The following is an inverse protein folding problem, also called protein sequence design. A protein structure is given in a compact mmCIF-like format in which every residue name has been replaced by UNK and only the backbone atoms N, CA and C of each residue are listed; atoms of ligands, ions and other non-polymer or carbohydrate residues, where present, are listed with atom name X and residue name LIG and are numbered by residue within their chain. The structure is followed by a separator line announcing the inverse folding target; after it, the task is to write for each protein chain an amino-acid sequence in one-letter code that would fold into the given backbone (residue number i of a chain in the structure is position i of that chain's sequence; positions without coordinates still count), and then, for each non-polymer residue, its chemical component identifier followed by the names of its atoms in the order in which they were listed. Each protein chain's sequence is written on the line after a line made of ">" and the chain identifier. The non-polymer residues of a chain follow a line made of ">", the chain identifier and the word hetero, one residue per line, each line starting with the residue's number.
data_IF_765153867611
#
_entry.id   IF_765153867611
#
_cell.length_a   1.000
_cell.length_b   1.000
_cell.length_c   1.000
_cell.angle_alpha   90.00
_cell.angle_beta   90.00
_cell.angle_gamma   90.00
#
_symmetry.space_group_name_H-M   'P 1'
#
loop_
_entity.id
_entity.type
_entity.pdbx_description
1 polymer ?
#
# COMPACT_ATOMS: atom_id res chain seq x y z
N UNK A 1 -13.50 9.26 -9.25
CA UNK A 1 -12.21 8.85 -8.80
C UNK A 1 -11.69 8.06 -7.75
N UNK A 2 -12.84 7.21 -7.09
CA UNK A 2 -12.34 6.07 -6.47
C UNK A 2 -12.73 4.76 -7.13
N UNK A 3 -12.92 4.81 -8.11
CA UNK A 3 -12.79 3.42 -8.93
C UNK A 3 -11.81 3.41 -9.53
N UNK A 4 -10.64 4.37 -10.00
CA UNK A 4 -9.71 4.17 -10.35
C UNK A 4 -8.18 3.47 -9.15
N UNK A 5 -8.83 4.22 -8.13
CA UNK A 5 -8.24 3.27 -6.76
C UNK A 5 -8.12 1.82 -6.92
N UNK A 6 -9.23 1.74 -7.23
CA UNK A 6 -10.05 0.19 -6.67
C UNK A 6 -9.53 -0.55 -8.25
N UNK A 7 -9.57 -0.20 -9.47
CA UNK A 7 -9.13 -0.93 -10.47
C UNK A 7 -7.54 -1.07 -10.44
N UNK A 8 -6.82 0.24 -9.59
CA UNK A 8 -5.59 -0.07 -9.90
C UNK A 8 -5.05 -1.52 -8.51
N UNK A 9 -5.91 -1.49 -7.54
CA UNK A 9 -5.47 -2.89 -6.64
C UNK A 9 -6.18 -4.26 -7.14
N UNK A 10 -7.04 -3.84 -8.03
CA UNK A 10 -7.22 -5.48 -8.89
C UNK A 10 -6.31 -6.26 -9.55
N UNK A 11 -5.05 -5.18 -9.83
CA UNK A 11 -4.03 -5.75 -10.78
C UNK A 11 -2.71 -6.91 -9.68
N UNK A 12 -3.18 -6.26 -8.00
CA UNK A 12 -2.53 -7.10 -7.03
C UNK A 12 -3.24 -8.55 -6.92
N UNK A 13 -4.01 -9.05 -7.34
CA UNK A 13 -4.92 -10.33 -6.85
C UNK A 13 -3.85 -11.17 -7.94
N UNK A 14 -3.34 -10.38 -9.23
CA UNK A 14 -2.14 -11.74 -10.03
C UNK A 14 -1.16 -11.12 -9.45
N UNK A 15 -0.38 -10.49 -9.44
CA UNK A 15 0.99 -9.93 -9.41
C UNK A 15 0.87 -8.72 -7.72
N UNK A 16 0.92 -9.72 -6.79
CA UNK A 16 0.89 -9.36 -5.85
C UNK A 16 2.16 -8.15 -4.97
N UNK A 17 3.34 -8.91 -5.48
CA UNK A 17 4.90 -7.95 -5.60
C UNK A 17 5.00 -7.02 -6.49
N UNK A 18 4.20 -6.42 -7.48
CA UNK A 18 4.32 -5.53 -8.78
C UNK A 18 5.00 -4.00 -7.32
N UNK A 19 4.49 -4.00 -6.45
CA UNK A 19 4.45 -2.59 -5.59
C UNK A 19 5.78 -2.93 -5.03
N UNK A 20 6.86 -1.78 -4.74
CA UNK A 20 7.73 -1.50 -4.24
C UNK A 20 7.73 -1.87 -2.66
N UNK A 21 8.69 -2.05 -2.09
CA UNK A 21 9.26 -1.92 -0.65
C UNK A 21 8.78 -0.72 0.23
N UNK A 22 7.95 -0.42 0.83
CA UNK A 22 8.33 1.27 1.94
C UNK A 22 9.51 1.17 2.57
N UNK A 23 10.11 1.75 2.04
CA UNK A 23 11.03 2.20 2.98
C UNK A 23 10.97 2.85 4.11
N UNK A 24 10.23 3.44 4.38
CA UNK A 24 9.68 4.41 5.54
C UNK A 24 9.13 2.87 6.80
N UNK A 25 8.59 1.99 6.02
CA UNK A 25 8.34 0.97 7.11
C UNK A 25 9.29 -0.15 7.33
N UNK A 26 10.25 -0.48 6.19
CA UNK A 26 11.25 -1.49 6.71
C UNK A 26 11.82 -2.43 7.88
N UNK A 27 11.30 -1.29 8.83
CA UNK A 27 11.21 -1.80 10.38
C UNK A 27 10.35 -2.90 10.57
N UNK A 28 9.24 -2.78 9.77
CA UNK A 28 7.87 -3.50 10.07
C UNK A 28 7.74 -5.07 9.84
N UNK A 29 7.48 -6.20 10.04
CA UNK A 29 7.45 -7.37 9.86
C UNK A 29 6.74 -7.51 8.94
N UNK A 30 5.96 -6.72 8.44
CA UNK A 30 4.80 -6.90 7.05
C UNK A 30 4.89 -6.96 6.13
N UNK A 31 6.73 -6.14 5.68
CA UNK A 31 7.24 -5.99 4.24
C UNK A 31 6.52 -4.92 3.52
N UNK A 32 5.89 -4.20 4.52
CA UNK A 32 5.00 -3.09 3.87
C UNK A 32 5.37 -2.89 1.82
N UNK A 33 4.73 -2.90 1.30
CA UNK A 33 4.99 -2.35 -0.19
C UNK A 33 3.27 -1.74 -0.73
N UNK A 34 3.83 -0.69 -1.79
CA UNK A 34 3.57 0.66 -2.08
C UNK A 34 2.78 0.56 -3.32
N UNK A 35 2.17 1.14 -4.15
CA UNK A 35 1.63 1.51 -4.91
C UNK A 35 1.17 3.08 -5.38
N UNK A 36 1.46 3.92 -6.31
CA UNK A 36 0.74 5.39 -6.62
C UNK A 36 -0.36 4.92 -7.86
N UNK A 37 -1.32 5.80 -7.38
CA UNK A 37 -2.18 6.33 -8.36
C UNK A 37 -2.42 7.56 -8.49
N UNK A 38 -2.04 8.36 -9.42
CA UNK A 38 -2.17 9.97 -9.38
C UNK A 38 -1.13 9.98 -8.16
N UNK A 39 -1.88 11.31 -7.54
CA UNK A 39 -1.27 11.90 -6.09
C UNK A 39 -1.84 10.74 -4.69
N UNK A 40 -1.89 10.16 -5.07
CA UNK A 40 -2.16 9.19 -3.92
C UNK A 40 -1.28 7.87 -4.16
N UNK A 41 -0.75 7.44 -2.85
CA UNK A 41 -0.34 6.14 -2.40
C UNK A 41 -1.29 5.37 -1.44
N UNK A 42 -0.92 3.81 -2.16
CA UNK A 42 -1.76 2.72 -1.39
C UNK A 42 -0.54 1.79 -0.77
N UNK A 43 -0.91 1.51 0.05
CA UNK A 43 -0.13 0.99 1.66
C UNK A 43 -0.35 -0.21 1.83
N UNK A 44 0.02 -1.09 1.56
CA UNK A 44 -0.35 -2.54 1.19
C UNK A 44 0.88 -3.82 1.90
N UNK A 45 0.19 -4.79 2.20
CA UNK A 45 0.96 -6.25 2.86
C UNK A 45 0.35 -7.25 2.10
N UNK A 46 1.19 -8.62 1.99
CA UNK A 46 0.84 -9.72 1.59
C UNK A 46 0.28 -9.94 2.66
N UNK A 47 -0.65 -10.66 3.27
CA UNK A 47 -1.03 -11.71 4.31
C UNK A 47 -0.80 -13.19 3.88
N UNK A 48 0.41 -13.73 4.20
CA UNK A 48 0.62 -14.87 3.03
C UNK A 48 -0.05 -16.00 4.64
N UNK A 49 -0.57 -15.67 6.29
CA UNK A 49 -1.11 -16.15 6.26
C UNK A 49 -2.54 -17.01 6.25
N UNK A 50 -3.18 -15.48 5.86
CA UNK A 50 -4.83 -15.49 5.37
C UNK A 50 -5.10 -15.35 3.87
N UNK A 51 -4.07 -15.66 3.37
CA UNK A 51 -3.78 -15.78 1.67
C UNK A 51 -4.94 -14.88 1.15
N UNK A 52 -4.35 -13.54 1.31
CA UNK A 52 -5.08 -12.09 1.30
C UNK A 52 -4.00 -11.11 1.01
N UNK A 53 -4.84 -10.04 0.78
CA UNK A 53 -3.84 -8.76 0.63
C UNK A 53 -4.76 -8.02 1.30
N UNK A 54 -3.96 -7.40 3.04
CA UNK A 54 -4.43 -5.86 3.88
C UNK A 54 -3.61 -4.70 3.23
N UNK A 55 -4.91 -3.88 2.57
CA UNK A 55 -4.65 -2.83 2.26
C UNK A 55 -4.28 -1.66 3.90
N UNK A 56 -3.24 -1.43 4.11
CA UNK A 56 -3.21 -0.85 5.39
C UNK A 56 -3.62 1.01 5.26
N UNK A 57 -3.44 1.71 4.45
CA UNK A 57 -3.79 3.21 4.26
C UNK A 57 -3.87 3.64 2.66
N UNK A 58 -4.74 4.73 2.77
CA UNK A 58 -4.37 4.92 1.55
C UNK A 58 -4.54 6.76 1.78
N UNK A 59 -3.45 7.14 1.11
CA UNK A 59 -3.34 8.89 1.30
C UNK A 59 -2.91 9.71 0.23
N UNK A 60 -3.25 11.15 0.38
CA UNK A 60 -2.81 11.79 -0.67
C UNK A 60 -1.12 12.29 -0.61
N UNK A 61 -0.04 11.96 -1.29
CA UNK A 61 1.12 11.71 -1.64
C UNK A 61 1.69 13.49 -1.70
N UNK A 62 0.83 13.94 -1.64
CA UNK A 62 1.47 16.05 -1.46
C UNK A 62 1.05 16.17 0.06
N UNK A 63 0.59 15.40 1.40
CA UNK A 63 0.74 15.17 2.31
C UNK A 63 2.16 14.82 2.47
N UNK A 64 2.47 15.30 3.88
CA UNK A 64 3.78 14.78 4.64
C UNK A 64 3.69 13.16 4.84
N UNK A 65 4.54 12.63 4.01
CA UNK A 65 4.60 11.23 4.16
C UNK A 65 5.13 10.48 5.38
N UNK A 66 5.69 11.12 6.34
CA UNK A 66 5.93 10.75 7.60
C UNK A 66 4.47 10.26 8.52
N UNK A 67 3.69 11.08 8.12
CA UNK A 67 2.13 10.61 8.88
C UNK A 67 1.91 9.40 9.01
N UNK A 68 2.30 8.64 8.02
CA UNK A 68 2.10 7.12 7.85
C UNK A 68 2.56 6.30 9.51
N UNK A 69 3.72 6.97 10.01
CA UNK A 69 4.10 6.19 10.86
C UNK A 69 3.21 6.80 12.28
N UNK A 70 2.35 7.71 12.33
CA UNK A 70 1.54 8.41 13.53
C UNK A 70 0.06 7.35 13.86
N UNK A 71 -0.15 6.33 12.74
CA UNK A 71 -1.15 5.50 12.94
C UNK A 71 -1.32 4.56 13.26
N UNK A 72 -0.88 4.54 14.98
CA UNK A 72 -0.96 3.11 15.96
C UNK A 72 -1.90 3.43 16.75
#
# INVERSE_FOLDING_TARGET
>A
MVDGIIDHTIGLEKQPDIGEREKLLLDRPQKFRYLVFKSYKIIYWINEPKNWIDIAHVFDTRQDPFKIRQGE
#
